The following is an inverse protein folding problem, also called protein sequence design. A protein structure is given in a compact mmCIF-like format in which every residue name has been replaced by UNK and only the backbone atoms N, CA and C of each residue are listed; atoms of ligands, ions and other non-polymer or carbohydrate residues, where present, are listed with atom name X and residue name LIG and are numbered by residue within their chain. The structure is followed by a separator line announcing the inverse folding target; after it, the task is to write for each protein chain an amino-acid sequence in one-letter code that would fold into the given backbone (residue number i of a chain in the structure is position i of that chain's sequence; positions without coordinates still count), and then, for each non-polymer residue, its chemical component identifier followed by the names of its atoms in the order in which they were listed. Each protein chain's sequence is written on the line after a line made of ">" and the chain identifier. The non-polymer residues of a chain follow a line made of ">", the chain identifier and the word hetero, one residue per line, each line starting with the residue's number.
data_IF_935748911178
#
_entry.id   IF_935748911178
#
_cell.length_a   1.000
_cell.length_b   1.000
_cell.length_c   1.000
_cell.angle_alpha   90.00
_cell.angle_beta   90.00
_cell.angle_gamma   90.00
#
_symmetry.space_group_name_H-M   'P 1'
#
loop_
_entity.id
_entity.type
_entity.pdbx_description
1 polymer ?
#
# COMPACT_ATOMS: atom_id res chain seq x y z
N UNK A 1 -18.04 -18.08 -18.71
CA UNK A 1 -18.06 -16.64 -19.25
C UNK A 1 -16.67 -16.66 -19.34
N UNK A 2 -16.01 -15.82 -20.44
CA UNK A 2 -14.91 -15.73 -20.83
C UNK A 2 -14.61 -14.46 -19.82
N UNK A 3 -13.28 -14.45 -19.26
CA UNK A 3 -12.97 -13.45 -18.61
C UNK A 3 -12.40 -12.03 -19.56
N UNK A 4 -13.58 -10.73 -19.67
CA UNK A 4 -13.05 -9.61 -20.30
C UNK A 4 -12.23 -8.55 -19.69
N UNK A 5 -11.26 -8.31 -20.61
CA UNK A 5 -10.80 -7.12 -20.83
C UNK A 5 -11.49 -5.71 -20.16
N UNK A 6 -11.86 -5.66 -18.61
CA UNK A 6 -12.92 -5.02 -17.73
C UNK A 6 -11.69 -3.52 -18.01
N UNK A 7 -12.77 -2.32 -17.36
CA UNK A 7 -12.36 -1.27 -16.83
C UNK A 7 -11.92 -0.99 -15.37
N UNK A 8 -10.82 -1.33 -15.28
CA UNK A 8 -10.58 -1.72 -13.18
C UNK A 8 -10.85 -0.17 -13.43
N UNK A 9 -11.09 0.16 -12.04
CA UNK A 9 -10.97 1.04 -11.42
C UNK A 9 -9.65 2.06 -11.12
N UNK A 10 -9.91 3.61 -10.81
CA UNK A 10 -8.61 3.66 -10.62
C UNK A 10 -7.37 4.36 -9.31
N UNK A 11 -8.47 3.92 -8.67
CA UNK A 11 -8.55 4.15 -6.99
C UNK A 11 -9.08 2.80 -6.42
N UNK A 12 -8.78 2.26 -5.41
CA UNK A 12 -9.01 1.47 -4.62
C UNK A 12 -9.51 1.83 -3.11
N UNK A 13 -10.36 1.66 -2.72
CA UNK A 13 -10.30 2.43 -0.96
C UNK A 13 -10.11 1.13 -0.33
N UNK A 14 -9.65 1.01 0.71
CA UNK A 14 -9.29 -0.06 1.53
C UNK A 14 -8.97 -0.05 3.39
N UNK A 15 -9.58 -0.85 4.15
CA UNK A 15 -9.65 -0.58 5.06
C UNK A 15 -8.32 -1.79 5.63
N UNK A 16 -7.18 -1.10 6.22
CA UNK A 16 -6.56 -2.02 6.75
C UNK A 16 -6.24 -2.33 8.26
N UNK A 17 -6.68 -3.41 8.51
CA UNK A 17 -6.71 -4.14 10.13
C UNK A 17 -5.15 -4.47 10.42
N UNK A 18 -5.11 -3.51 11.49
CA UNK A 18 -3.46 -3.65 11.89
C UNK A 18 -2.97 -4.13 13.29
N UNK A 19 -2.19 -5.06 13.54
CA UNK A 19 -1.93 -5.08 14.71
C UNK A 19 -0.60 -5.25 15.01
N UNK A 20 0.12 -4.78 16.20
CA UNK A 20 0.73 -4.22 16.50
C UNK A 20 1.08 -3.78 18.28
N UNK A 21 2.48 -3.80 18.91
CA UNK A 21 2.37 -3.28 20.48
C UNK A 21 1.86 -4.09 21.04
N UNK A 22 0.87 -5.00 21.09
CA UNK A 22 -0.72 -5.23 21.42
C UNK A 22 -1.98 -4.38 21.22
N UNK A 23 -1.63 -3.69 20.44
CA UNK A 23 -3.06 -2.85 19.82
C UNK A 23 -3.82 -3.83 18.88
N UNK A 24 -4.95 -3.47 18.84
CA UNK A 24 -5.83 -3.65 17.11
C UNK A 24 -5.98 -1.87 16.85
N UNK A 25 -5.11 -1.42 15.86
CA UNK A 25 -5.34 -0.46 15.19
C UNK A 25 -6.29 -0.86 13.77
N UNK A 26 -6.96 0.25 13.49
CA UNK A 26 -7.78 0.50 11.83
C UNK A 26 -7.00 1.84 11.01
N UNK A 27 -6.29 1.46 9.66
CA UNK A 27 -6.16 2.34 8.83
C UNK A 27 -6.68 2.12 7.77
N UNK A 28 -7.75 3.56 7.41
CA UNK A 28 -8.48 3.40 6.21
C UNK A 28 -7.78 4.43 5.28
N UNK A 29 -7.46 3.96 3.61
CA UNK A 29 -6.67 4.52 2.76
C UNK A 29 -7.45 4.49 1.56
N UNK A 30 -7.09 5.31 0.32
CA UNK A 30 -7.27 4.92 -0.79
C UNK A 30 -6.18 4.40 -1.82
N UNK A 31 -5.78 3.52 -2.19
CA UNK A 31 -4.62 2.89 -3.12
C UNK A 31 -4.72 3.66 -4.48
N UNK A 32 -3.88 3.99 -5.24
CA UNK A 32 -4.00 4.16 -6.85
C UNK A 32 -3.76 3.08 -7.20
N UNK A 33 -4.76 2.41 -8.29
CA UNK A 33 -4.58 1.23 -8.93
C UNK A 33 -3.76 0.91 -9.97
N UNK A 34 -2.10 0.68 -9.35
CA UNK A 34 -0.86 0.45 -9.82
C UNK A 34 -0.76 -0.94 -10.66
N UNK A 35 -0.45 -1.17 -11.94
CA UNK A 35 -0.17 -2.40 -12.41
C UNK A 35 0.63 -3.09 -11.93
N UNK A 36 0.86 -4.05 -11.84
CA UNK A 36 2.08 -5.19 -11.94
C UNK A 36 3.30 -4.55 -12.16
N UNK A 37 3.30 -4.21 -13.47
CA UNK A 37 4.44 -3.73 -14.06
C UNK A 37 4.84 -2.39 -13.70
N UNK A 38 3.99 -1.35 -12.99
CA UNK A 38 4.64 0.08 -13.08
C UNK A 38 4.82 0.14 -11.68
N UNK A 39 4.34 -1.21 -10.73
CA UNK A 39 5.24 -1.70 -9.31
C UNK A 39 6.67 -1.82 -9.17
N UNK A 40 6.83 -2.73 -10.71
CA UNK A 40 8.23 -3.48 -10.98
C UNK A 40 8.96 -2.73 -11.34
N UNK A 41 8.93 -0.96 -12.12
CA UNK A 41 9.30 -0.13 -12.54
C UNK A 41 9.76 0.25 -11.66
N UNK A 42 8.76 1.01 -10.05
CA UNK A 42 9.06 1.68 -9.51
C UNK A 42 10.16 1.37 -8.64
N UNK A 43 9.94 -0.22 -8.15
CA UNK A 43 11.15 -0.64 -7.53
C UNK A 43 11.99 -0.91 -7.75
N UNK A 44 12.41 -0.82 -9.19
CA UNK A 44 13.58 -1.11 -10.29
C UNK A 44 14.11 0.72 -10.09
N UNK A 45 13.46 1.35 -10.20
CA UNK A 45 14.00 2.82 -9.87
C UNK A 45 14.09 3.35 -8.42
N UNK A 46 13.40 2.47 -7.59
CA UNK A 46 14.30 2.96 -6.17
C UNK A 46 15.76 1.69 -5.78
N UNK A 47 15.60 1.03 -6.19
CA UNK A 47 16.76 0.58 -6.33
C UNK A 47 17.03 -0.76 -5.15
N UNK A 48 17.57 -0.85 -3.98
CA UNK A 48 17.76 -2.06 -2.95
C UNK A 48 16.73 -1.27 -1.80
N UNK A 49 16.16 -2.28 -1.43
CA UNK A 49 15.38 -2.08 -0.37
C UNK A 49 15.54 -1.65 1.01
N UNK A 50 17.38 -1.64 1.09
CA UNK A 50 17.74 -1.18 2.39
C UNK A 50 18.64 -0.02 2.57
N UNK A 51 18.25 0.59 1.39
CA UNK A 51 18.71 2.22 1.48
C UNK A 51 17.00 2.74 2.02
N UNK A 52 17.17 4.08 2.96
CA UNK A 52 16.22 4.76 2.55
C UNK A 52 16.19 5.75 1.55
N UNK A 53 15.26 6.39 1.46
CA UNK A 53 14.06 6.50 2.00
C UNK A 53 13.16 5.51 0.56
N UNK A 54 13.33 3.58 0.74
CA UNK A 54 12.64 2.97 -0.19
C UNK A 54 11.07 2.82 0.22
N UNK A 55 10.74 2.47 1.93
CA UNK A 55 9.24 2.23 1.46
C UNK A 55 8.51 3.63 1.68
N UNK A 56 9.22 4.57 2.08
CA UNK A 56 8.75 6.04 2.19
C UNK A 56 7.93 6.24 0.79
N UNK A 57 8.95 6.21 -0.08
CA UNK A 57 8.67 6.51 -1.47
C UNK A 57 7.95 5.51 -2.32
N UNK A 58 7.67 4.30 -1.98
CA UNK A 58 6.80 3.39 -2.20
C UNK A 58 5.46 3.30 -2.19
N UNK A 59 5.62 3.85 -0.72
CA UNK A 59 4.04 3.90 -0.46
C UNK A 59 3.29 5.62 -0.99
N UNK A 60 4.07 6.16 -1.10
CA UNK A 60 3.70 7.76 -1.72
C UNK A 60 3.64 7.21 -2.92
N UNK A 61 4.20 6.75 -3.87
CA UNK A 61 3.64 6.03 -4.96
C UNK A 61 2.55 5.23 -5.07
N UNK A 62 2.03 4.32 -4.15
CA UNK A 62 1.13 3.33 -4.06
C UNK A 62 -0.19 4.27 -3.13
N UNK A 63 -0.37 4.89 -2.45
CA UNK A 63 -1.23 5.73 -1.64
C UNK A 63 -2.07 7.16 -2.31
N UNK A 64 -3.11 7.22 -2.37
CA UNK A 64 -3.79 8.56 -2.75
C UNK A 64 -3.55 9.64 -2.13
N UNK A 65 -4.58 8.48 -0.82
CA UNK A 65 -4.74 9.31 0.01
C UNK A 65 -5.10 8.15 1.68
N UNK A 66 -4.82 8.88 3.14
CA UNK A 66 -4.85 7.69 4.03
C UNK A 66 -5.45 8.69 5.28
N UNK A 67 -6.15 8.22 6.06
CA UNK A 67 -6.82 8.84 7.09
C UNK A 67 -6.41 8.59 8.57
N UNK A 68 -5.37 9.29 8.64
CA UNK A 68 -4.48 9.73 9.77
C UNK A 68 -3.88 10.45 9.89
N UNK A 69 -3.48 10.76 11.09
CA UNK A 69 -2.50 12.16 11.49
C UNK A 69 -1.45 12.44 11.07
N UNK A 70 -0.71 11.85 10.34
CA UNK A 70 0.71 11.94 9.74
C UNK A 70 0.27 12.47 8.20
N UNK A 71 0.59 13.25 7.48
CA UNK A 71 1.00 13.79 6.30
C UNK A 71 1.30 12.80 5.06
N UNK A 72 1.13 12.49 3.99
CA UNK A 72 1.11 11.85 3.23
C UNK A 72 2.29 12.34 2.35
N UNK A 73 3.70 12.57 2.77
CA UNK A 73 5.16 13.19 2.81
C UNK A 73 5.83 12.36 2.81
N UNK A 74 7.12 12.49 2.32
CA UNK A 74 8.08 11.31 3.18
C UNK A 74 8.49 11.30 4.27
N UNK A 75 8.40 12.67 5.06
CA UNK A 75 8.80 13.08 6.36
C UNK A 75 7.61 12.17 6.86
N UNK A 76 6.39 12.62 6.67
CA UNK A 76 4.99 12.16 7.76
C UNK A 76 4.81 10.64 7.29
N UNK A 77 4.95 9.53 6.48
CA UNK A 77 5.54 8.69 6.14
C UNK A 77 6.34 7.77 7.41
N UNK A 78 7.87 8.73 6.75
CA UNK A 78 8.84 8.53 8.31
C UNK A 78 8.42 8.09 9.15
N UNK A 79 7.90 9.34 9.89
CA UNK A 79 7.60 10.01 11.19
C UNK A 79 6.63 8.39 11.81
N UNK A 80 5.63 8.12 10.97
CA UNK A 80 4.78 6.76 10.86
C UNK A 80 5.27 5.81 11.07
N UNK A 81 6.51 5.58 10.39
CA UNK A 81 6.83 3.88 10.81
C UNK A 81 7.91 4.62 11.70
N UNK A 82 8.34 5.20 12.04
CA UNK A 82 9.02 5.12 13.66
C UNK A 82 8.03 4.76 15.07
N UNK A 83 7.02 5.67 14.75
CA UNK A 83 6.31 5.48 16.22
C UNK A 83 5.25 4.18 15.89
N UNK A 84 4.87 3.71 14.88
CA UNK A 84 4.10 2.48 14.56
C UNK A 84 5.34 1.42 13.57
N UNK A 85 5.95 0.65 13.85
CA UNK A 85 7.39 0.05 13.41
C UNK A 85 6.36 -0.98 12.42
N UNK A 86 6.79 -0.93 11.11
CA UNK A 86 6.26 -2.04 9.99
C UNK A 86 4.82 -1.83 9.50
N UNK A 87 4.64 -0.32 9.54
CA UNK A 87 3.37 0.03 9.03
C UNK A 87 3.44 0.37 7.48
N UNK A 88 4.32 0.60 7.02
CA UNK A 88 4.94 0.92 5.67
C UNK A 88 4.48 -0.42 4.84
N UNK A 89 5.01 -1.62 5.53
CA UNK A 89 5.01 -2.85 5.13
C UNK A 89 3.44 -3.53 5.24
N UNK A 90 3.29 -3.16 6.45
CA UNK A 90 1.44 -3.68 6.19
C UNK A 90 1.11 -2.95 5.03
N UNK A 91 1.35 -1.76 4.58
CA UNK A 91 0.22 -0.88 3.88
C UNK A 91 0.51 -1.35 2.77
N UNK A 92 2.16 -1.70 1.97
CA UNK A 92 2.68 -2.58 0.98
C UNK A 92 1.74 -3.77 0.29
N UNK A 93 1.68 -4.34 1.63
CA UNK A 93 1.29 -5.82 2.43
C UNK A 93 -0.56 -5.29 1.49
N UNK A 94 -1.06 -4.62 1.86
CA UNK A 94 -2.66 -4.15 1.80
C UNK A 94 -2.78 -4.47 0.37
N UNK A 95 -2.05 -3.16 -0.23
CA UNK A 95 -1.92 -3.13 -1.58
C UNK A 95 -1.94 -4.25 -2.73
N UNK A 96 -1.11 -5.38 -2.25
CA UNK A 96 -1.31 -6.31 -2.82
C UNK A 96 -2.59 -7.09 -2.69
N UNK A 97 -3.11 -7.26 -1.35
CA UNK A 97 -4.10 -8.44 -0.97
C UNK A 97 -5.52 -7.66 -1.81
N UNK A 98 -5.84 -6.37 -1.49
CA UNK A 98 -6.70 -5.86 -1.99
C UNK A 98 -6.98 -6.36 -4.00
N UNK A 99 -5.79 -5.90 -4.40
CA UNK A 99 -6.19 -6.39 -5.51
C UNK A 99 -5.81 -7.94 -6.37
N UNK A 100 -5.53 -8.68 -5.49
CA UNK A 100 -5.50 -10.32 -5.46
C UNK A 100 -6.74 -10.71 -5.75
N UNK A 101 -6.79 -11.36 -7.20
CA UNK A 101 -7.53 -12.09 -7.72
C UNK A 101 -8.17 -13.41 -6.55
N UNK A 102 -9.00 -13.53 -5.48
CA UNK A 102 -9.66 -14.66 -4.88
C UNK A 102 -10.27 -15.74 -5.51
N UNK A 103 -9.95 -17.13 -5.64
CA UNK A 103 -11.54 -18.06 -6.17
C UNK A 103 -12.48 -18.04 -5.31
N UNK A 104 -13.63 -17.54 -5.56
CA UNK A 104 -15.36 -17.87 -4.59
C UNK A 104 -15.63 -19.22 -5.22
N UNK A 105 -15.83 -19.78 -4.25
CA UNK A 105 -16.36 -21.14 -4.72
C UNK A 105 -15.81 -22.11 -5.40
N UNK A 106 -15.87 -23.46 -5.18
CA UNK A 106 -15.24 -24.71 -5.86
C UNK A 106 -16.36 -25.59 -5.20
#
# INVERSE_FOLDING_TARGET
>A
MAIKKGNAPKTIPAKLELTGGGEENTLSLTFHNRKPSEFAEKVEELGLPDAPPFFPSLVLFLVKEWDTDYSLSVEGVTEAEDERPGILASIVQGFHEVRKVKLQGN
#
